data_IF_276089261168
#
_entry.id   IF_276089261168
#
_cell.length_a   1.000
_cell.length_b   1.000
_cell.length_c   1.000
_cell.angle_alpha   90.00
_cell.angle_beta   90.00
_cell.angle_gamma   90.00
#
_symmetry.space_group_name_H-M   'P 1'
#
loop_
_entity.id
_entity.type
_entity.pdbx_description
1 polymer ?
#
# COMPACT_ATOMS: atom_id res chain seq x y z
N UNK A 1 7.74 -5.88 6.68
CA UNK A 1 8.78 -6.23 5.29
C UNK A 1 8.34 -7.24 4.91
N UNK A 2 8.16 -6.93 3.55
CA UNK A 2 7.72 -7.88 2.25
C UNK A 2 9.07 -8.79 2.88
N UNK A 3 8.85 -9.77 2.63
CA UNK A 3 9.59 -11.35 3.00
C UNK A 3 9.85 -12.03 1.85
N UNK A 4 10.69 -12.22 0.66
CA UNK A 4 10.82 -12.96 -0.40
C UNK A 4 11.07 -14.26 0.43
N UNK A 5 9.61 -15.60 -0.37
CA UNK A 5 10.08 -16.43 0.36
C UNK A 5 11.36 -17.20 0.21
N UNK A 6 12.49 -16.90 -0.19
CA UNK A 6 13.47 -17.71 -0.46
C UNK A 6 14.84 -16.54 -1.00
N UNK A 7 15.06 -15.96 -0.56
CA UNK A 7 16.78 -15.54 -0.48
C UNK A 7 17.72 -16.51 -0.60
N UNK A 8 17.29 -17.27 -1.65
CA UNK A 8 18.66 -18.21 -2.21
C UNK A 8 19.83 -18.04 -1.83
N UNK A 9 20.14 -16.75 -2.25
CA UNK A 9 21.59 -16.94 -2.75
C UNK A 9 22.13 -15.36 -2.25
N UNK A 10 22.71 -14.88 -1.91
CA UNK A 10 23.65 -13.69 -0.95
C UNK A 10 23.59 -12.67 -2.44
N UNK A 11 23.52 -12.88 -3.41
CA UNK A 11 23.43 -11.83 -4.58
C UNK A 11 21.84 -10.99 -4.64
N UNK A 12 20.88 -11.92 -4.03
CA UNK A 12 19.26 -11.58 -4.74
C UNK A 12 18.75 -11.13 -2.87
N UNK A 13 19.31 -11.09 -1.70
CA UNK A 13 19.37 -10.44 -0.51
C UNK A 13 19.92 -9.61 -0.59
N UNK A 14 20.95 -8.92 -0.95
CA UNK A 14 21.77 -7.50 -1.48
C UNK A 14 21.26 -6.65 -2.51
N UNK A 15 20.74 -7.48 -3.75
CA UNK A 15 20.04 -6.94 -4.11
C UNK A 15 18.27 -5.99 -3.98
N UNK A 16 17.38 -7.04 -3.20
CA UNK A 16 16.81 -6.32 -2.28
C UNK A 16 16.76 -5.48 -1.15
N UNK A 17 17.97 -6.34 -0.41
CA UNK A 17 18.41 -4.46 0.45
C UNK A 17 18.49 -3.27 -0.43
N UNK A 18 19.30 -3.13 -1.33
CA UNK A 18 19.29 -2.25 -2.39
C UNK A 18 18.32 -1.67 -2.65
N UNK A 19 17.07 -2.51 -3.25
CA UNK A 19 15.68 -2.35 -3.61
C UNK A 19 14.95 -1.43 -2.80
N UNK A 20 14.96 -1.93 -1.58
CA UNK A 20 14.23 -1.28 -0.25
C UNK A 20 14.85 -0.04 0.15
N UNK A 21 15.87 0.24 0.12
CA UNK A 21 16.97 1.17 0.61
C UNK A 21 16.60 2.57 -0.79
N UNK A 22 16.12 2.18 -1.93
CA UNK A 22 15.79 2.99 -2.79
C UNK A 22 14.43 3.51 -2.68
N UNK A 23 13.66 2.11 -1.93
CA UNK A 23 11.73 2.82 -1.71
C UNK A 23 12.04 3.64 -1.06
N UNK A 24 12.99 3.65 0.12
CA UNK A 24 12.79 4.33 1.40
C UNK A 24 13.65 5.53 1.17
N UNK A 25 14.64 5.67 0.79
CA UNK A 25 15.42 6.95 0.53
C UNK A 25 15.52 7.58 -0.71
N UNK A 26 15.78 7.19 -1.79
CA UNK A 26 15.80 7.69 -3.45
C UNK A 26 14.47 7.98 -3.50
N UNK A 27 13.54 7.42 -3.44
CA UNK A 27 11.90 8.07 -3.74
C UNK A 27 11.60 9.35 -3.58
N UNK A 28 12.20 9.72 -2.31
CA UNK A 28 12.11 11.20 -1.30
C UNK A 28 13.12 11.79 -2.29
N UNK A 29 14.32 12.10 -2.63
CA UNK A 29 14.95 12.62 -3.41
C UNK A 29 14.59 13.61 -4.09
N UNK A 30 14.53 15.39 -4.01
CA UNK A 30 13.97 15.88 -5.34
C UNK A 30 15.11 16.06 -6.44
N UNK A 31 16.50 16.29 -5.85
CA UNK A 31 17.03 16.69 -6.98
C UNK A 31 18.06 15.62 -7.72
N UNK A 32 18.78 15.83 -8.86
CA UNK A 32 19.16 14.89 -9.45
C UNK A 32 21.02 14.64 -9.12
N UNK A 33 21.08 15.36 -8.39
CA UNK A 33 22.36 15.66 -7.97
C UNK A 33 22.36 14.69 -6.40
N UNK A 34 21.01 14.57 -5.50
CA UNK A 34 21.04 13.86 -4.57
C UNK A 34 21.10 12.70 -4.62
N UNK A 35 20.40 12.16 -6.05
CA UNK A 35 19.96 11.06 -6.67
C UNK A 35 20.69 10.44 -6.66
N UNK A 36 21.92 10.76 -7.55
CA UNK A 36 23.26 10.56 -7.79
C UNK A 36 24.44 9.91 -6.58
N UNK A 37 24.58 11.08 -5.71
CA UNK A 37 24.96 10.91 -4.53
C UNK A 37 24.77 10.00 -3.92
N UNK A 38 23.48 9.49 -3.55
CA UNK A 38 22.80 8.50 -3.36
C UNK A 38 23.38 7.37 -4.11
N UNK A 39 23.11 7.11 -5.19
CA UNK A 39 23.56 5.95 -5.69
C UNK A 39 24.93 5.58 -5.49
N UNK A 40 26.10 6.73 -5.69
CA UNK A 40 27.07 6.22 -5.23
C UNK A 40 27.71 5.97 -4.07
N UNK A 41 26.82 6.55 -2.93
CA UNK A 41 27.21 6.08 -1.27
C UNK A 41 26.40 4.80 -1.12
N UNK A 42 25.68 4.19 -1.88
CA UNK A 42 24.98 2.66 -1.69
C UNK A 42 26.04 1.95 -2.25
N UNK A 43 26.49 2.23 -3.49
CA UNK A 43 27.91 1.55 -3.87
C UNK A 43 28.92 1.51 -3.39
N UNK A 44 29.33 2.50 -2.57
CA UNK A 44 30.52 2.08 -1.87
C UNK A 44 29.90 1.76 -0.48
N UNK A 45 28.80 1.88 0.00
CA UNK A 45 28.37 0.51 1.06
C UNK A 45 28.79 -0.87 1.03
N UNK A 46 27.98 -0.87 -0.46
CA UNK A 46 28.09 -2.47 -0.97
C UNK A 46 29.82 -2.85 -0.93
N UNK A 47 29.93 -2.32 -1.91
CA UNK A 47 31.82 -2.58 -1.45
C UNK A 47 32.77 -2.81 -1.09
N UNK A 48 31.94 -2.06 0.65
CA UNK A 48 32.66 -2.25 1.62
C UNK A 48 32.36 -3.18 2.61
N UNK A 49 30.98 -3.54 2.41
CA UNK A 49 29.94 -4.05 3.59
C UNK A 49 31.16 -5.81 2.92
N UNK A 50 30.48 -5.97 1.91
CA UNK A 50 30.28 -7.33 1.03
C UNK A 50 31.18 -7.65 0.09
N UNK A 51 32.15 -7.26 0.38
CA UNK A 51 33.93 -7.25 -0.14
C UNK A 51 34.23 -8.60 -0.38
N UNK A 52 33.69 -9.28 0.51
CA UNK A 52 33.89 -10.84 1.31
C UNK A 52 33.32 -11.82 0.42
N UNK A 53 32.25 -11.46 -0.40
CA UNK A 53 31.43 -11.99 -1.30
C UNK A 53 31.65 -11.67 -2.64
N UNK A 54 32.80 -11.07 -3.12
CA UNK A 54 32.95 -10.93 -4.42
C UNK A 54 31.53 -9.53 -5.34
N UNK A 55 30.66 -9.87 -4.18
CA UNK A 55 29.79 -9.29 -4.50
C UNK A 55 29.70 -7.07 -4.66
N UNK A 56 29.74 -6.49 -6.08
CA UNK A 56 29.88 -5.06 -6.15
C UNK A 56 28.06 -4.20 -6.52
N UNK A 57 28.29 -3.67 -6.17
CA UNK A 57 27.07 -2.69 -6.99
C UNK A 57 26.41 -3.06 -8.07
N UNK A 58 27.13 -2.87 -9.13
CA UNK A 58 26.87 -3.66 -10.37
C UNK A 58 26.39 -4.51 -10.72
N UNK A 59 26.92 -5.90 -9.78
CA UNK A 59 26.77 -7.40 -10.30
C UNK A 59 25.38 -7.56 -9.46
N UNK A 60 25.06 -6.20 -7.99
CA UNK A 60 24.04 -6.88 -7.79
C UNK A 60 22.53 -5.62 -8.01
N UNK A 61 22.79 -4.77 -9.43
CA UNK A 61 21.76 -3.67 -9.33
C UNK A 61 21.04 -4.25 -10.47
N UNK A 62 20.99 -5.55 -10.56
CA UNK A 62 20.02 -6.02 -11.80
C UNK A 62 20.52 -6.07 -13.35
N UNK A 63 19.86 -6.90 -14.07
CA UNK A 63 20.46 -6.88 -15.46
C UNK A 63 19.20 -6.97 -16.60
N UNK A 64 18.39 -5.79 -16.18
CA UNK A 64 16.97 -5.52 -16.65
C UNK A 64 17.37 -3.94 -17.37
N UNK A 65 15.92 -4.12 -18.16
CA UNK A 65 15.51 -2.72 -18.83
C UNK A 65 15.65 -1.45 -17.80
N UNK A 66 15.48 -1.69 -16.71
CA UNK A 66 14.92 -0.62 -15.23
C UNK A 66 15.48 -1.56 -14.22
N UNK A 67 16.56 -0.93 -13.78
CA UNK A 67 17.52 -2.24 -12.81
C UNK A 67 16.53 -1.81 -11.61
N UNK A 68 16.40 -2.54 -10.45
CA UNK A 68 15.47 -2.97 -8.87
C UNK A 68 14.53 -2.37 -9.23
N UNK A 69 13.62 -2.91 -10.26
CA UNK A 69 12.04 -3.22 -10.34
C UNK A 69 11.31 -4.34 -9.86
N UNK A 70 10.38 -4.65 -8.69
CA UNK A 70 10.59 -5.43 -7.71
C UNK A 70 9.49 -5.27 -7.83
N UNK A 71 8.67 -6.53 -7.29
CA UNK A 71 6.92 -6.50 -7.21
C UNK A 71 6.56 -8.07 -6.85
N UNK A 72 5.79 -7.80 -5.95
CA UNK A 72 4.39 -8.89 -5.67
C UNK A 72 3.75 -9.37 -6.72
N UNK A 73 3.38 -8.71 -7.19
CA UNK A 73 2.55 -9.01 -8.09
C UNK A 73 2.49 -9.83 -9.35
N UNK A 74 2.96 -11.08 -8.96
CA UNK A 74 3.33 -12.43 -10.00
C UNK A 74 2.50 -13.70 -9.53
N UNK A 75 2.69 -14.25 -9.88
CA UNK A 75 1.60 -15.51 -10.15
C UNK A 75 1.51 -16.24 -8.48
N UNK A 76 3.14 -15.85 -8.03
CA UNK A 76 3.36 -17.23 -7.22
C UNK A 76 3.17 -16.69 -5.58
N UNK A 77 2.61 -14.80 -5.90
CA UNK A 77 2.50 -13.81 -4.99
C UNK A 77 3.87 -13.76 -4.09
N UNK A 78 4.74 -14.17 -4.72
CA UNK A 78 6.05 -13.57 -3.97
C UNK A 78 7.11 -12.12 -4.07
N UNK A 79 7.47 -11.38 -3.78
CA UNK A 79 7.88 -10.41 -3.55
C UNK A 79 9.46 -10.52 -4.60
N UNK A 80 9.32 -10.08 -6.08
CA UNK A 80 10.84 -10.59 -6.58
C UNK A 80 10.97 -9.83 -7.53
N UNK A 81 12.11 -9.77 -8.39
CA UNK A 81 12.63 -9.13 -9.32
C UNK A 81 12.03 -9.14 -10.65
N UNK A 82 11.40 -8.58 -10.87
CA UNK A 82 10.98 -8.39 -12.44
C UNK A 82 12.42 -8.33 -14.10
N UNK A 83 12.15 -9.18 -13.99
CA UNK A 83 13.11 -9.70 -15.34
C UNK A 83 13.14 -9.58 -16.88
N UNK A 84 11.36 -9.91 -16.92
CA UNK A 84 11.23 -9.72 -17.84
C UNK A 84 9.55 -8.89 -18.59
N UNK A 85 10.32 -8.00 -18.43
CA UNK A 85 9.34 -6.31 -18.58
C UNK A 85 8.14 -6.75 -19.37
N UNK A 86 8.28 -7.34 -20.61
CA UNK A 86 7.14 -7.82 -21.60
C UNK A 86 6.14 -8.97 -20.92
N UNK A 87 6.45 -9.62 -20.29
CA UNK A 87 5.40 -10.89 -19.52
C UNK A 87 4.71 -9.68 -18.23
N UNK A 88 5.42 -9.33 -17.88
CA UNK A 88 5.46 -8.18 -16.58
C UNK A 88 4.25 -7.53 -17.21
N UNK A 89 4.33 -6.50 -17.99
CA UNK A 89 2.84 -5.57 -18.70
C UNK A 89 2.21 -6.62 -19.61
N UNK A 90 2.28 -7.71 -20.17
CA UNK A 90 0.85 -8.85 -20.12
C UNK A 90 -0.24 -8.90 -19.16
N UNK A 91 0.67 -9.08 -17.85
CA UNK A 91 0.17 -9.71 -17.16
C UNK A 91 -0.86 -8.28 -16.64
N UNK A 92 -0.28 -7.48 -16.82
CA UNK A 92 -0.88 -5.88 -16.23
C UNK A 92 -1.62 -5.71 -16.80
N UNK A 93 -2.29 -6.40 -17.95
CA UNK A 93 -3.13 -5.96 -18.96
C UNK A 93 -4.44 -6.77 -18.82
N UNK A 94 -3.92 -8.46 -18.30
CA UNK A 94 -4.39 -9.08 -17.63
C UNK A 94 -5.91 -8.93 -16.23
N UNK A 95 -4.71 -8.05 -15.69
CA UNK A 95 -5.68 -7.87 -14.55
C UNK A 95 -6.35 -6.49 -15.15
N UNK A 96 -6.23 -5.59 -15.58
CA UNK A 96 -7.05 -4.50 -16.03
C UNK A 96 -8.54 -5.13 -16.65
N UNK A 97 -8.39 -5.70 -18.11
CA UNK A 97 -9.27 -7.06 -18.22
C UNK A 97 -10.16 -7.47 -17.35
N UNK A 98 -9.81 -8.28 -16.72
CA UNK A 98 -10.34 -8.43 -15.13
C UNK A 98 -11.11 -7.17 -14.36
N UNK A 99 -10.26 -6.71 -14.25
CA UNK A 99 -10.73 -5.23 -13.57
C UNK A 99 -12.45 -4.67 -14.14
N UNK A 100 -11.67 -4.23 -15.57
CA UNK A 100 -13.14 -4.15 -16.24
C UNK A 100 -14.42 -4.82 -16.75
N UNK A 101 -14.30 -6.45 -16.53
CA UNK A 101 -15.50 -7.41 -16.53
C UNK A 101 -16.08 -7.21 -15.20
N UNK A 102 -15.61 -6.80 -13.94
CA UNK A 102 -16.29 -7.11 -13.16
C UNK A 102 -17.05 -5.51 -12.15
N UNK A 103 -16.38 -4.27 -13.09
CA UNK A 103 -16.65 -3.07 -12.68
C UNK A 103 -17.38 -2.71 -13.71
N UNK A 104 -18.51 -1.94 -13.48
CA UNK A 104 -19.52 -1.08 -14.78
C UNK A 104 -18.84 -0.04 -14.59
N UNK A 105 -17.73 0.91 -14.47
CA UNK A 105 -17.27 1.81 -15.39
C UNK A 105 -15.39 1.17 -16.16
N UNK A 106 -15.80 1.41 -17.00
CA UNK A 106 -14.31 0.50 -17.32
C UNK A 106 -13.48 1.50 -17.47
N UNK A 107 -12.22 0.96 -17.11
CA UNK A 107 -10.79 1.82 -17.01
C UNK A 107 -9.75 1.95 -18.40
N UNK A 108 -9.65 2.77 -18.84
CA UNK A 108 -8.57 2.58 -20.42
C UNK A 108 -6.95 3.31 -19.42
N UNK A 109 -6.15 2.22 -18.95
CA UNK A 109 -4.77 2.45 -18.45
C UNK A 109 -3.71 2.02 -19.83
N UNK A 110 -2.69 2.64 -20.05
CA UNK A 110 -1.77 2.51 -20.71
C UNK A 110 -0.98 1.95 -19.87
N UNK A 111 -0.22 1.17 -19.71
CA UNK A 111 1.20 0.61 -18.99
C UNK A 111 2.42 1.09 -19.75
N UNK A 112 2.54 2.49 -20.06
CA UNK A 112 4.25 2.77 -20.26
C UNK A 112 5.06 2.41 -18.50
N UNK A 113 6.21 2.59 -18.84
CA UNK A 113 6.90 2.42 -17.56
C UNK A 113 7.05 2.99 -16.52
N UNK A 114 6.65 4.42 -16.36
CA UNK A 114 6.24 5.53 -15.09
C UNK A 114 4.97 4.65 -14.27
N UNK A 115 3.76 4.42 -15.03
CA UNK A 115 2.41 3.89 -14.84
C UNK A 115 2.92 2.68 -14.37
N UNK A 116 3.80 1.81 -14.77
CA UNK A 116 4.49 0.16 -14.43
C UNK A 116 5.04 0.28 -12.88
N UNK A 117 5.94 1.62 -12.73
CA UNK A 117 6.68 1.82 -11.39
C UNK A 117 5.78 2.15 -10.30
N UNK A 118 4.51 3.16 -10.90
CA UNK A 118 3.25 3.63 -10.00
C UNK A 118 2.44 2.15 -9.41
N UNK A 119 2.15 1.45 -10.14
CA UNK A 119 1.33 0.33 -9.78
C UNK A 119 2.21 -0.67 -8.90
N UNK A 120 3.55 -0.60 -9.20
CA UNK A 120 4.06 -1.83 -8.06
C UNK A 120 4.76 -0.91 -6.94
N UNK A 121 4.87 0.60 -6.72
CA UNK A 121 5.20 1.23 -6.05
C UNK A 121 3.47 1.35 -4.92
N UNK A 122 2.52 1.38 -5.59
CA UNK A 122 1.47 1.49 -4.77
C UNK A 122 1.05 0.12 -4.23
N UNK A 123 1.04 -1.02 -4.77
CA UNK A 123 1.08 -2.54 -4.45
C UNK A 123 1.66 -2.77 -3.53
N UNK A 124 3.16 -2.59 -3.28
CA UNK A 124 4.32 -2.52 -2.17
C UNK A 124 3.81 -2.17 -0.71
N UNK A 125 3.23 -0.73 -1.28
CA UNK A 125 2.86 -0.11 -0.15
C UNK A 125 1.31 -0.79 0.72
N UNK A 126 0.62 -0.99 -0.59
CA UNK A 126 -0.99 -1.74 0.22
C UNK A 126 -0.43 -3.37 0.77
N UNK A 127 0.62 -3.71 0.32
CA UNK A 127 0.77 -5.02 0.92
C UNK A 127 1.70 -5.04 2.81
N UNK A 128 1.81 -3.58 2.74
CA UNK A 128 2.84 -3.58 4.05
C UNK A 128 1.50 -3.13 4.71
N UNK A 129 1.79 -3.63 6.74
CA UNK A 129 0.84 -3.47 7.24
C UNK A 129 0.86 -1.84 7.68
N UNK A 130 -0.01 -1.60 8.01
CA UNK A 130 0.27 0.39 7.83
C UNK A 130 0.23 1.22 6.65
N UNK A 131 0.13 0.72 5.67
CA UNK A 131 0.64 1.35 4.78
C UNK A 131 -0.06 2.14 3.92
N UNK A 132 0.73 3.65 4.29
CA UNK A 132 0.08 4.66 3.48
C UNK A 132 0.55 5.41 2.29
N UNK A 133 0.08 6.10 1.69
CA UNK A 133 0.82 6.61 0.58
C UNK A 133 0.15 8.11 0.17
N UNK A 134 0.88 9.28 0.02
CA UNK A 134 0.63 10.55 -0.57
C UNK A 134 0.97 10.45 -2.22
N UNK A 135 -0.21 10.36 -3.14
CA UNK A 135 0.20 10.71 -4.52
C UNK A 135 0.33 12.35 -4.75
N UNK A 136 1.18 12.39 -5.28
CA UNK A 136 1.76 14.26 -5.68
C UNK A 136 1.44 13.82 -7.36
N UNK A 137 0.60 15.13 -7.75
CA UNK A 137 0.32 15.47 -9.21
C UNK A 137 -0.28 16.07 -9.67
N UNK A 138 -0.33 16.54 -11.14
CA UNK A 138 -1.37 17.25 -11.82
C UNK A 138 -2.84 16.29 -11.89
N UNK A 139 -3.70 17.29 -12.05
CA UNK A 139 -4.91 16.56 -12.03
C UNK A 139 -5.22 15.68 -13.41
N UNK A 140 -5.82 14.22 -13.47
CA UNK A 140 -5.67 14.20 -14.89
C UNK A 140 -4.58 12.87 -14.81
N UNK A 141 -3.32 12.61 -13.89
CA UNK A 141 -2.09 12.05 -14.29
C UNK A 141 -2.31 10.11 -14.06
N UNK A 142 -3.56 10.19 -13.83
CA UNK A 142 -3.71 9.23 -13.72
C UNK A 142 -3.59 8.36 -11.86
N UNK A 143 -3.52 8.99 -11.32
CA UNK A 143 -3.07 8.87 -9.65
C UNK A 143 -4.67 7.57 -9.62
N UNK A 144 -5.76 8.09 -9.50
CA UNK A 144 -6.73 7.38 -9.12
C UNK A 144 -6.98 5.87 -9.69
N UNK A 145 -6.65 5.86 -11.07
CA UNK A 145 -6.85 4.57 -11.96
C UNK A 145 -5.57 3.20 -11.50
N UNK A 146 -4.28 4.40 -11.35
CA UNK A 146 -3.14 3.45 -10.83
C UNK A 146 -3.30 3.15 -9.63
N UNK A 147 -4.33 3.61 -8.80
CA UNK A 147 -4.69 2.92 -7.55
C UNK A 147 -5.78 1.85 -7.16
N UNK A 148 -7.06 2.23 -8.23
CA UNK A 148 -7.74 1.32 -8.48
C UNK A 148 -7.38 0.30 -8.98
N UNK A 149 -6.25 0.24 -10.03
CA UNK A 149 -5.49 -1.08 -10.29
C UNK A 149 -5.00 -2.10 -9.57
N UNK A 150 -4.05 -1.40 -8.23
CA UNK A 150 -3.15 -1.90 -7.66
C UNK A 150 -3.78 -2.36 -6.29
N UNK A 151 -5.39 -1.82 -5.98
CA UNK A 151 -6.20 -2.44 -5.24
C UNK A 151 -6.94 -3.19 -5.51
N UNK A 152 -7.63 -3.38 -6.81
CA UNK A 152 -7.83 -4.91 -7.59
C UNK A 152 -7.23 -5.93 -8.00
N UNK A 153 -5.87 -5.93 -8.16
CA UNK A 153 -4.32 -6.66 -7.83
C UNK A 153 -4.29 -7.28 -6.22
N UNK A 154 -4.06 -6.03 -5.27
CA UNK A 154 -4.19 -6.98 -3.81
C UNK A 154 -5.65 -7.52 -3.60
N UNK A 155 -6.58 -7.99 -4.39
CA UNK A 155 -7.97 -7.73 -3.38
C UNK A 155 -8.73 -6.88 -2.21
N UNK A 156 -8.29 -5.87 -2.35
CA UNK A 156 -8.37 -4.82 -1.45
C UNK A 156 -9.85 -4.14 -1.77
N UNK A 157 -10.51 -3.27 -1.03
CA UNK A 157 -11.90 -3.24 -1.44
C UNK A 157 -11.26 -1.97 -1.06
N UNK A 158 -11.32 -1.04 -2.73
CA UNK A 158 -11.40 0.75 -2.43
C UNK A 158 -12.83 1.36 -2.19
N UNK A 159 -12.29 2.40 -1.35
CA UNK A 159 -13.29 3.10 -0.77
C UNK A 159 -12.86 4.19 -0.65
N UNK A 160 -14.04 5.28 -1.16
CA UNK A 160 -13.99 6.57 -1.41
C UNK A 160 -14.78 7.64 -1.03
N UNK A 161 -14.62 8.49 -1.14
CA UNK A 161 -15.83 9.35 -0.37
C UNK A 161 -17.07 9.51 -1.73
N UNK A 162 -18.07 9.69 -1.33
CA UNK A 162 -18.94 10.16 -2.10
C UNK A 162 -19.99 11.52 -2.15
N UNK A 163 -19.12 12.62 -2.46
CA UNK A 163 -18.85 13.65 -1.79
C UNK A 163 -20.94 14.25 -2.49
N UNK A 164 -21.69 14.42 -2.16
CA UNK A 164 -23.08 15.06 -2.45
C UNK A 164 -23.34 16.18 -1.79
N UNK A 165 -24.29 16.76 -2.44
CA UNK A 165 -25.48 18.39 -1.73
C UNK A 165 -25.30 17.86 -0.62
N UNK A 166 -24.91 19.18 0.41
CA UNK A 166 -25.08 18.94 1.80
C UNK A 166 -23.97 18.09 2.42
N UNK A 167 -23.35 17.56 2.33
CA UNK A 167 -22.59 17.04 2.59
C UNK A 167 -21.64 17.49 3.88
N UNK A 168 -21.03 17.15 5.08
CA UNK A 168 -20.50 17.57 6.12
C UNK A 168 -19.66 17.15 7.05
N UNK A 169 -18.88 17.73 8.23
CA UNK A 169 -18.39 16.18 8.82
C UNK A 169 -19.26 15.17 9.63
N UNK A 170 -20.57 15.11 10.15
CA UNK A 170 -21.38 14.11 10.01
C UNK A 170 -21.50 13.23 9.21
N UNK A 171 -21.50 13.27 7.98
CA UNK A 171 -21.69 12.76 7.08
C UNK A 171 -20.01 11.81 7.02
N UNK A 172 -18.63 12.71 6.83
CA UNK A 172 -17.75 12.16 6.91
C UNK A 172 -17.56 11.21 8.09
N UNK A 173 -18.10 11.52 9.39
CA UNK A 173 -17.75 10.72 9.97
C UNK A 173 -18.45 9.20 10.07
N UNK A 174 -20.02 9.09 9.68
CA UNK A 174 -20.71 8.12 9.33
C UNK A 174 -19.98 7.31 8.17
N UNK A 175 -19.61 7.87 7.33
CA UNK A 175 -18.69 7.46 6.07
C UNK A 175 -17.09 6.61 6.71
N UNK A 176 -16.53 7.50 7.75
CA UNK A 176 -15.47 6.44 8.54
C UNK A 176 -15.93 5.15 9.19
N UNK A 177 -16.94 5.45 9.96
CA UNK A 177 -17.99 4.88 10.74
C UNK A 177 -17.86 3.06 10.42
N UNK A 178 -18.78 3.52 8.94
CA UNK A 178 -18.85 2.49 7.79
C UNK A 178 -17.48 1.37 7.95
N UNK A 179 -16.45 2.73 6.99
CA UNK A 179 -15.36 2.15 6.85
C UNK A 179 -14.38 0.97 7.84
N UNK A 180 -14.48 1.93 9.42
CA UNK A 180 -13.51 0.62 10.08
C UNK A 180 -14.61 -0.17 10.15
N UNK A 181 -16.00 -0.27 10.37
CA UNK A 181 -16.81 -1.86 10.63
C UNK A 181 -16.32 -2.89 9.24
N UNK A 182 -16.42 -2.04 8.08
CA UNK A 182 -15.92 -3.29 6.96
C UNK A 182 -14.43 -3.72 7.31
N UNK A 183 -13.17 -3.04 7.82
CA UNK A 183 -11.98 -3.48 8.12
C UNK A 183 -12.05 -4.02 9.53
N UNK A 184 -12.50 -3.36 10.54
CA UNK A 184 -12.46 -3.78 11.72
C UNK A 184 -12.94 -5.21 11.96
N UNK A 185 -14.81 -5.46 11.67
CA UNK A 185 -15.63 -6.54 11.85
C UNK A 185 -15.19 -7.53 11.30
N UNK A 186 -15.38 -7.18 9.58
CA UNK A 186 -15.50 -8.07 8.79
C UNK A 186 -14.33 -8.29 8.00
N UNK A 187 -13.17 -8.08 8.48
CA UNK A 187 -11.49 -8.42 8.57
C UNK A 187 -11.49 -8.28 7.08
N UNK A 188 -12.33 -7.27 6.58
CA UNK A 188 -12.19 -7.17 4.60
C UNK A 188 -10.53 -6.53 4.68
N UNK A 189 -10.32 -6.46 3.92
CA UNK A 189 -8.67 -5.46 3.95
C UNK A 189 -9.44 -4.47 2.75
N UNK A 190 -9.13 -2.79 3.10
CA UNK A 190 -9.60 -2.01 2.21
C UNK A 190 -8.45 -0.60 2.08
N UNK A 191 -8.68 -0.12 0.92
CA UNK A 191 -7.92 1.03 1.10
C UNK A 191 -8.67 2.28 0.55
N UNK A 192 -8.72 2.87 1.54
CA UNK A 192 -9.13 4.25 1.85
C UNK A 192 -8.66 5.70 0.60
N UNK A 193 -9.17 6.01 -0.39
CA UNK A 193 -8.91 7.02 -0.70
C UNK A 193 -9.41 8.19 -0.75
N UNK A 194 -8.76 9.28 -0.39
CA UNK A 194 -9.30 10.68 0.04
C UNK A 194 -8.29 11.88 -0.99
N UNK A 195 -9.43 12.38 -1.60
CA UNK A 195 -8.84 13.43 -2.69
C UNK A 195 -8.97 15.01 -1.71
N UNK A 196 -8.02 15.74 -2.60
CA UNK A 196 -7.95 17.10 -2.54
C UNK A 196 -9.29 17.61 -1.88
N UNK A 197 -9.87 17.61 -3.68
CA UNK A 197 -11.18 17.84 -3.91
C UNK A 197 -12.36 17.52 -3.01
N UNK A 198 -12.00 16.57 -1.89
CA UNK A 198 -13.41 16.07 -1.32
C UNK A 198 -12.56 16.17 0.48
N UNK A 199 -11.74 17.78 0.69
CA UNK A 199 -11.46 18.22 1.87
C UNK A 199 -12.17 19.12 2.10
N UNK A 200 -13.41 19.44 2.56
CA UNK A 200 -14.44 20.52 2.24
C UNK A 200 -14.61 20.74 3.97
N UNK A 201 -13.84 20.21 4.80
CA UNK A 201 -13.63 20.94 6.49
C UNK A 201 -11.96 20.44 6.63
N UNK A 202 -11.47 21.21 7.03
CA UNK A 202 -10.47 20.98 8.34
C UNK A 202 -10.49 19.46 9.34
N UNK A 203 -11.60 19.62 10.12
CA UNK A 203 -11.71 19.04 10.55
C UNK A 203 -11.40 17.05 9.92
N UNK A 204 -11.83 16.83 8.52
CA UNK A 204 -11.62 15.47 8.02
C UNK A 204 -10.50 15.56 8.49
N UNK A 205 -9.32 16.01 8.32
CA UNK A 205 -7.59 16.11 8.47
C UNK A 205 -7.17 15.44 9.71
N UNK A 206 -8.12 16.18 10.38
CA UNK A 206 -7.96 16.00 11.83
C UNK A 206 -8.44 14.12 12.24
N UNK A 207 -9.39 13.84 11.91
CA UNK A 207 -9.68 12.62 11.75
C UNK A 207 -9.32 11.96 10.95
N UNK A 208 -8.91 11.56 10.09
CA UNK A 208 -7.49 11.16 9.13
C UNK A 208 -6.64 11.05 10.08
N UNK A 209 -6.04 11.70 10.23
CA UNK A 209 -4.84 11.71 11.47
C UNK A 209 -4.94 10.89 12.64
N UNK A 210 -6.39 11.07 13.02
CA UNK A 210 -6.34 10.09 13.93
C UNK A 210 -6.47 8.78 13.93
N UNK A 211 -7.01 8.36 13.21
CA UNK A 211 -6.52 6.63 12.24
C UNK A 211 -5.69 6.73 12.25
N UNK A 212 -4.61 7.35 11.41
CA UNK A 212 -3.30 6.94 10.88
C UNK A 212 -2.25 6.50 12.30
N UNK A 213 -2.34 7.50 13.24
CA UNK A 213 -1.71 7.52 14.65
C UNK A 213 -2.41 5.93 15.33
N UNK A 214 -3.47 6.25 15.86
CA UNK A 214 -3.98 5.47 16.68
C UNK A 214 -5.12 4.54 16.29
N UNK A 215 -5.51 4.59 15.06
CA UNK A 215 -6.58 3.74 14.65
C UNK A 215 -8.01 4.03 15.08
N UNK A 216 -8.55 5.33 15.89
CA UNK A 216 -9.60 5.45 16.59
C UNK A 216 -9.99 6.70 16.66
N UNK A 217 -11.09 6.91 16.02
CA UNK A 217 -11.26 8.50 16.08
C UNK A 217 -12.33 9.00 17.36
N UNK A 218 -12.10 9.86 18.33
CA UNK A 218 -12.42 10.33 19.50
C UNK A 218 -14.08 10.39 19.79
N UNK A 219 -14.89 9.57 20.33
CA UNK A 219 -16.38 9.80 20.39
C UNK A 219 -16.96 9.23 18.65
N UNK A 220 -16.42 8.39 18.44
CA UNK A 220 -16.86 8.74 16.56
C UNK A 220 -17.87 7.10 17.15
N UNK A 221 -17.11 5.72 18.14
CA UNK A 221 -18.64 5.22 18.19
C UNK A 221 -19.57 5.17 19.42
N UNK A 222 -20.78 5.21 19.67
CA UNK A 222 -21.20 5.22 20.96
C UNK A 222 -21.16 3.85 21.77
N UNK A 223 -21.23 3.74 23.04
CA UNK A 223 -20.84 2.16 23.88
C UNK A 223 -21.77 1.60 23.57
N UNK A 224 -22.64 1.82 23.37
CA UNK A 224 -23.61 0.28 22.60
C UNK A 224 -23.36 -0.45 21.35
N UNK A 225 -22.58 1.07 20.39
CA UNK A 225 -22.05 0.37 19.33
C UNK A 225 -20.96 -0.23 19.30
N UNK A 226 -20.05 0.12 20.57
CA UNK A 226 -19.00 -0.74 20.93
C UNK A 226 -19.34 -2.00 21.38
N UNK A 227 -20.31 -2.20 22.17
CA UNK A 227 -20.71 -3.27 22.41
C UNK A 227 -21.01 -4.52 21.40
N UNK A 228 -21.06 -3.91 20.80
CA UNK A 228 -22.19 -4.74 19.45
C UNK A 228 -20.71 -5.37 18.82
N UNK A 229 -19.99 -4.03 18.41
CA UNK A 229 -18.70 -4.39 17.56
C UNK A 229 -17.78 -5.65 19.02
N UNK A 230 -17.96 -5.58 19.81
CA UNK A 230 -17.20 -6.45 20.78
C UNK A 230 -17.84 -7.59 20.53
N UNK A 231 -19.10 -7.77 20.74
CA UNK A 231 -19.76 -9.11 20.38
C UNK A 231 -19.52 -10.00 19.11
N UNK A 232 -19.57 -9.23 17.92
CA UNK A 232 -19.29 -9.68 16.63
C UNK A 232 -17.97 -9.88 16.67
N UNK A 233 -16.84 -9.74 17.10
CA UNK A 233 -15.40 -10.01 17.22
C UNK A 233 -15.06 -11.09 18.31
N UNK A 234 -16.05 -11.20 19.44
CA UNK A 234 -15.70 -12.48 20.20
C UNK A 234 -15.58 -13.67 19.67
N UNK A 235 -16.41 -14.47 18.54
CA UNK A 235 -16.44 -15.48 18.28
C UNK A 235 -15.05 -15.86 17.51
N UNK A 236 -14.16 -14.61 16.87
CA UNK A 236 -13.21 -15.00 16.21
C UNK A 236 -11.86 -14.67 16.74
N UNK A 237 -12.02 -13.59 17.89
CA UNK A 237 -10.94 -13.42 18.59
C UNK A 237 -10.29 -14.37 20.24
N UNK A 238 -11.63 -14.72 20.37
CA UNK A 238 -11.76 -16.00 21.38
C UNK A 238 -10.95 -17.48 21.00
N UNK A 239 -11.27 -17.54 19.73
CA UNK A 239 -9.81 -18.41 19.30
C UNK A 239 -8.69 -18.20 19.42
N UNK A 240 -8.12 -16.84 19.60
CA UNK A 240 -6.77 -15.96 19.82
C UNK A 240 -6.53 -15.89 21.40
N UNK A 241 -7.36 -16.62 22.27
CA UNK A 241 -7.26 -16.40 23.69
C UNK A 241 -7.98 -15.09 23.90
N UNK A 242 -8.23 -13.78 23.39
CA UNK A 242 -8.62 -12.49 23.86
C UNK A 242 -10.12 -12.91 23.95
N UNK A 243 -10.37 -12.49 24.99
CA UNK A 243 -11.79 -12.89 25.82
C UNK A 243 -12.12 -11.11 27.18
N UNK A 244 -11.07 -10.10 27.15
CA UNK A 244 -11.61 -9.35 27.90
C UNK A 244 -11.71 -8.23 26.85
N UNK A 245 -12.90 -7.39 27.21
CA UNK A 245 -13.57 -6.19 26.56
C UNK A 245 -12.34 -5.32 25.85
N UNK A 246 -11.52 -5.07 27.49
CA UNK A 246 -10.20 -4.11 26.38
C UNK A 246 -9.48 -4.93 25.49
N UNK A 247 -9.14 -6.47 25.56
CA UNK A 247 -8.25 -7.26 24.25
C UNK A 247 -9.66 -6.95 22.78
N UNK A 248 -10.87 -6.97 22.79
CA UNK A 248 -11.85 -7.49 22.38
C UNK A 248 -11.59 -5.65 21.07
N UNK A 249 -11.27 -4.79 22.18
CA UNK A 249 -11.58 -3.44 21.60
C UNK A 249 -10.40 -3.28 20.98
N UNK A 250 -8.75 -3.80 21.56
CA UNK A 250 -7.72 -3.60 20.91
C UNK A 250 -7.49 -4.25 19.87
N UNK A 251 -7.99 -5.70 19.58
CA UNK A 251 -8.46 -6.45 18.24
C UNK A 251 -8.99 -5.57 17.12
N UNK A 252 -9.76 -4.85 17.89
CA UNK A 252 -10.72 -3.99 16.67
C UNK A 252 -10.46 -3.25 16.41
N UNK A 253 -9.19 -2.02 16.47
CA UNK A 253 -8.19 -1.00 16.58
C UNK A 253 -6.85 -1.92 16.17
N UNK A 254 -6.27 -2.86 15.93
CA UNK A 254 -5.53 -3.63 15.29
C UNK A 254 -5.95 -3.65 14.08
N UNK A 255 -7.31 -4.10 14.16
CA UNK A 255 -7.79 -4.50 12.15
C UNK A 255 -7.81 -3.04 11.33
N UNK A 256 -8.18 -2.55 12.22
CA UNK A 256 -8.48 -0.62 11.67
C UNK A 256 -7.13 -0.56 11.02
N UNK A 257 -6.38 -0.49 11.74
CA UNK A 257 -4.64 -0.13 11.57
C UNK A 257 -3.84 -0.85 10.58
#
# INVERSE_FOLDING_TARGET
>A
MVRPKEASTSKLAIGLWMHECNRVFYDRLATVDDRDYFHHMLGDMVGRTFSSSGLNYENCYGEGVEPMLWSGIQKNGTYDEIKDLTKFKAMLNEHLDDYNLVNPTQMKLVFFMDAIKHVCRISRILMQPRGNAMLIGVGGSGKQSVTRIACHIGEMTFYQLEIGRGYNHMSFLEDLKEMMLIAGVEGKPLAFVLLDTQIIDESFLEDVNNVLNTGEVPNLFAMDEYNKICEDLRPELSKQGIETRDGLRAGFVDRVR
#
